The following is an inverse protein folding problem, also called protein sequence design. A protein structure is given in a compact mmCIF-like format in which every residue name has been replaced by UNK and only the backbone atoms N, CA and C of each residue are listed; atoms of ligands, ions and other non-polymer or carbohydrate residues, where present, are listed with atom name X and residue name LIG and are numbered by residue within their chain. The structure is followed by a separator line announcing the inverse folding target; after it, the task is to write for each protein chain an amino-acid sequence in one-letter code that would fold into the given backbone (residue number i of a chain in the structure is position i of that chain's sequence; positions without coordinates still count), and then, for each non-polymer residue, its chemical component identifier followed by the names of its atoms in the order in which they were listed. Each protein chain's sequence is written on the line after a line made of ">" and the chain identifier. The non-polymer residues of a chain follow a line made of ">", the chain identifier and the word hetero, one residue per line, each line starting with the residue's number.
data_IF_452361533882
#
_entry.id   IF_452361533882
#
_cell.length_a   1.000
_cell.length_b   1.000
_cell.length_c   1.000
_cell.angle_alpha   90.00
_cell.angle_beta   90.00
_cell.angle_gamma   90.00
#
_symmetry.space_group_name_H-M   'P 1'
#
loop_
_entity.id
_entity.type
_entity.pdbx_description
1 polymer ?
#
# COMPACT_ATOMS: atom_id res chain seq x y z
N UNK A 1 -48.46 -5.46 -15.05
CA UNK A 1 -48.93 -6.16 -13.44
C UNK A 1 -47.35 -6.37 -12.52
N UNK A 2 -47.16 -6.14 -12.23
CA UNK A 2 -46.95 -5.45 -10.78
C UNK A 2 -46.76 -6.17 -9.76
N UNK A 3 -45.41 -6.95 -8.89
CA UNK A 3 -44.91 -6.11 -8.01
C UNK A 3 -43.64 -6.33 -7.64
N UNK A 4 -42.48 -5.15 -8.21
CA UNK A 4 -40.92 -4.64 -7.11
C UNK A 4 -41.86 -4.80 -5.61
N UNK A 5 -41.26 -5.47 -4.57
CA UNK A 5 -41.35 -5.25 -3.67
C UNK A 5 -39.78 -3.89 -3.29
N UNK A 6 -40.19 -2.87 -3.02
CA UNK A 6 -39.12 -1.79 -2.83
C UNK A 6 -38.18 -1.99 -1.29
N UNK A 7 -37.06 -1.94 -1.76
CA UNK A 7 -35.82 -1.86 -0.09
C UNK A 7 -35.80 -0.26 -0.95
N UNK A 8 -36.52 0.26 -0.64
CA UNK A 8 -35.94 2.15 -0.89
C UNK A 8 -34.40 2.21 0.31
N UNK A 9 -33.39 2.21 -0.32
CA UNK A 9 -32.25 2.80 0.66
C UNK A 9 -32.25 3.94 0.35
N UNK A 10 -32.79 5.15 1.59
CA UNK A 10 -32.36 6.53 1.53
C UNK A 10 -31.70 7.04 2.51
N UNK A 11 -30.76 7.28 1.32
CA UNK A 11 -29.58 7.85 2.79
C UNK A 11 -29.68 9.29 2.91
N UNK A 12 -30.76 9.32 3.43
CA UNK A 12 -30.61 10.79 4.48
C UNK A 12 -29.67 11.39 5.59
N UNK A 13 -28.96 11.85 5.56
CA UNK A 13 -28.34 12.52 6.88
C UNK A 13 -26.79 13.15 6.20
N UNK A 14 -26.76 14.42 6.12
CA UNK A 14 -25.48 15.58 6.39
C UNK A 14 -24.70 14.86 7.74
N UNK A 15 -23.80 14.33 7.77
CA UNK A 15 -22.78 14.92 7.90
C UNK A 15 -21.62 14.09 7.31
N UNK A 16 -20.30 14.84 7.00
CA UNK A 16 -19.40 13.68 6.91
C UNK A 16 -18.74 12.96 7.63
N UNK A 17 -19.24 11.57 7.88
CA UNK A 17 -18.30 10.82 8.99
C UNK A 17 -17.01 10.34 8.14
N UNK A 18 -16.03 11.63 8.23
CA UNK A 18 -14.22 10.82 7.83
C UNK A 18 -14.62 9.53 8.30
N UNK A 19 -14.51 8.20 7.05
CA UNK A 19 -13.98 7.40 8.01
C UNK A 19 -12.46 7.25 8.21
N UNK A 20 -12.24 6.96 10.14
CA UNK A 20 -11.03 7.41 10.35
C UNK A 20 -10.25 5.86 9.76
N UNK A 21 -9.06 6.17 9.00
CA UNK A 21 -8.46 4.68 8.42
C UNK A 21 -7.58 4.46 9.73
N UNK A 22 -7.49 3.87 10.26
CA UNK A 22 -6.53 3.25 11.33
C UNK A 22 -5.00 3.28 10.87
N UNK A 23 -4.31 4.03 11.12
CA UNK A 23 -2.99 4.43 10.93
C UNK A 23 -1.97 2.75 10.80
N UNK A 24 -1.37 2.94 9.65
CA UNK A 24 -0.57 1.34 9.70
C UNK A 24 0.85 1.63 9.43
N UNK A 25 1.28 0.89 10.02
CA UNK A 25 3.01 0.27 9.97
C UNK A 25 3.62 -0.82 9.40
N UNK A 26 4.10 -1.15 8.27
CA UNK A 26 4.68 -2.25 8.03
C UNK A 26 5.76 -2.58 8.09
N UNK A 27 6.85 -3.41 9.31
CA UNK A 27 7.96 -3.03 9.31
C UNK A 27 8.48 -4.47 8.48
N UNK A 28 9.27 -4.85 7.56
CA UNK A 28 10.17 -5.66 6.61
C UNK A 28 11.39 -6.14 7.38
N UNK A 29 11.39 -7.05 8.38
CA UNK A 29 12.33 -7.13 9.02
C UNK A 29 13.46 -8.59 8.62
N UNK A 30 14.62 -8.44 9.02
CA UNK A 30 16.02 -9.51 8.66
C UNK A 30 16.79 -8.85 9.30
N UNK A 31 18.19 -10.39 9.07
CA UNK A 31 19.69 -9.56 9.15
C UNK A 31 20.37 -9.03 7.78
N UNK A 32 21.10 -8.51 8.39
CA UNK A 32 21.64 -7.72 6.67
C UNK A 32 22.01 -8.59 5.54
N UNK A 33 22.12 -7.84 4.53
CA UNK A 33 21.76 -8.29 3.14
C UNK A 33 21.19 -9.32 2.66
N UNK A 34 20.01 -8.78 3.15
CA UNK A 34 18.75 -10.21 2.42
C UNK A 34 17.15 -9.91 2.19
N UNK A 35 18.13 -8.35 1.21
CA UNK A 35 16.84 -8.11 -0.03
C UNK A 35 15.85 -7.17 0.85
N UNK A 36 15.66 -6.84 1.75
CA UNK A 36 14.65 -5.80 2.44
C UNK A 36 15.08 -4.39 1.71
N UNK A 37 15.76 -3.57 1.43
CA UNK A 37 15.96 -2.55 0.27
C UNK A 37 15.23 -2.58 -0.74
N UNK A 38 15.51 -3.84 -1.56
CA UNK A 38 15.29 -3.81 -2.68
C UNK A 38 13.37 -4.70 -2.48
N UNK A 39 12.92 -5.34 -1.53
CA UNK A 39 11.54 -5.51 -1.36
C UNK A 39 10.75 -4.42 -1.32
N UNK A 40 11.48 -3.24 -0.21
CA UNK A 40 10.40 -2.02 -0.34
C UNK A 40 10.51 -1.14 -1.68
N UNK A 41 11.67 -1.36 -2.11
CA UNK A 41 12.19 -0.71 -3.64
C UNK A 41 10.93 -1.36 -4.52
N UNK A 42 10.64 -2.48 -4.77
CA UNK A 42 9.59 -3.35 -5.75
C UNK A 42 8.20 -2.63 -5.55
N UNK A 43 7.89 -2.70 -3.89
CA UNK A 43 7.16 -2.33 -3.73
C UNK A 43 6.73 -0.98 -4.01
N UNK A 44 7.74 0.11 -3.98
CA UNK A 44 7.49 1.28 -4.40
C UNK A 44 7.86 1.70 -5.58
N UNK A 45 8.03 0.88 -6.31
CA UNK A 45 7.69 0.62 -7.78
C UNK A 45 6.24 0.21 -8.71
N UNK A 46 6.02 -1.03 -7.96
CA UNK A 46 4.79 -1.43 -7.66
C UNK A 46 3.25 -0.38 -7.39
N UNK A 47 4.00 0.61 -6.33
CA UNK A 47 2.99 1.55 -5.74
C UNK A 47 2.88 2.76 -6.70
N UNK A 48 4.17 2.85 -7.70
CA UNK A 48 3.75 3.68 -8.35
C UNK A 48 3.34 3.72 -9.99
N UNK A 49 3.59 2.53 -10.34
CA UNK A 49 3.18 2.11 -11.71
C UNK A 49 1.58 1.66 -11.58
N UNK A 50 1.61 0.87 -10.21
CA UNK A 50 0.05 0.57 -10.32
C UNK A 50 -1.13 2.19 -9.90
N UNK A 51 -0.76 3.15 -9.01
CA UNK A 51 -1.67 4.57 -9.02
C UNK A 51 -0.72 5.49 -10.22
N UNK A 52 -0.71 5.57 -11.27
CA UNK A 52 -0.12 6.95 -12.53
C UNK A 52 -0.83 8.10 -11.50
N UNK A 53 -1.96 8.14 -11.01
CA UNK A 53 -2.39 9.60 -10.67
C UNK A 53 -1.72 9.80 -9.36
N UNK A 54 -0.85 9.36 -8.70
CA UNK A 54 -0.63 9.82 -7.37
C UNK A 54 -0.01 11.19 -7.40
N UNK A 55 0.12 12.01 -5.99
CA UNK A 55 0.52 13.19 -6.18
C UNK A 55 1.58 12.87 -5.28
N UNK A 56 2.95 13.21 -5.96
CA UNK A 56 4.04 13.24 -5.41
C UNK A 56 4.55 14.32 -4.18
N UNK A 57 4.73 13.53 -3.23
CA UNK A 57 5.29 14.63 -1.85
C UNK A 57 6.68 14.91 -1.67
N UNK A 58 7.37 13.66 -1.69
CA UNK A 58 8.90 13.56 -1.11
C UNK A 58 9.30 12.50 -1.71
N UNK A 59 10.55 12.36 -2.82
CA UNK A 59 11.64 13.06 -3.64
C UNK A 59 10.80 13.84 -4.79
N UNK A 60 10.76 14.99 -5.22
CA UNK A 60 10.12 15.57 -6.14
C UNK A 60 10.88 15.73 -7.48
N UNK A 61 10.63 14.85 -8.51
CA UNK A 61 9.66 14.01 -8.81
C UNK A 61 9.95 12.64 -8.25
N UNK A 62 8.42 11.79 -7.48
CA UNK A 62 8.63 10.26 -7.09
C UNK A 62 9.27 9.75 -7.52
N UNK A 63 9.86 8.86 -7.19
CA UNK A 63 10.94 8.10 -7.58
C UNK A 63 11.53 6.40 -6.79
N UNK A 64 11.99 5.79 -6.68
CA UNK A 64 12.54 4.81 -6.19
C UNK A 64 13.82 4.37 -6.97
N UNK A 65 15.04 5.04 -6.16
CA UNK A 65 16.37 4.83 -7.17
C UNK A 65 16.58 3.61 -6.99
N UNK A 66 17.36 3.08 -8.11
CA UNK A 66 17.92 2.21 -8.38
C UNK A 66 18.87 0.98 -7.50
N UNK A 67 19.82 1.92 -6.80
CA UNK A 67 20.74 1.45 -5.72
C UNK A 67 20.59 2.58 -4.68
N UNK A 68 21.02 1.99 -3.34
CA UNK A 68 20.90 2.55 -2.47
C UNK A 68 20.04 2.86 -1.51
N UNK A 69 20.16 3.24 -0.49
CA UNK A 69 18.30 3.41 0.66
C UNK A 69 17.44 4.90 0.31
N UNK A 70 16.47 4.39 0.26
CA UNK A 70 15.73 5.73 0.04
C UNK A 70 14.21 6.08 1.05
N UNK A 71 14.03 6.98 0.55
CA UNK A 71 12.72 7.50 0.62
C UNK A 71 11.28 7.78 0.00
N UNK A 72 10.51 7.69 0.25
CA UNK A 72 9.43 8.08 -0.70
C UNK A 72 8.26 8.41 0.04
N UNK A 73 7.67 9.62 -0.30
CA UNK A 73 6.00 9.67 0.26
C UNK A 73 5.27 10.14 -1.10
N UNK A 74 4.08 9.77 -1.25
CA UNK A 74 2.80 10.07 -2.49
C UNK A 74 1.69 10.26 -1.71
N UNK A 75 0.74 10.76 -2.05
CA UNK A 75 -0.87 10.54 -1.72
C UNK A 75 -1.37 10.17 -2.84
N UNK A 76 -2.46 9.40 -2.68
CA UNK A 76 -3.08 8.22 -3.54
C UNK A 76 -4.55 8.03 -2.96
N UNK A 77 -5.21 8.72 -3.92
CA UNK A 77 -6.83 8.86 -3.16
C UNK A 77 -6.90 9.31 -2.22
N UNK A 78 -6.12 10.09 -1.54
CA UNK A 78 -6.26 10.97 -0.39
C UNK A 78 -5.25 10.37 1.12
N UNK A 79 -4.90 9.10 0.42
CA UNK A 79 -4.42 8.14 2.07
C UNK A 79 -2.67 8.97 1.57
N UNK A 80 -1.64 8.99 2.36
CA UNK A 80 -0.61 9.44 2.71
C UNK A 80 0.34 7.54 2.51
N UNK A 81 1.08 7.63 1.97
CA UNK A 81 1.76 6.84 2.00
C UNK A 81 3.34 7.10 1.69
N UNK A 82 4.21 6.74 3.07
CA UNK A 82 5.53 6.84 3.33
C UNK A 82 6.53 5.57 3.08
N UNK A 83 7.55 5.36 2.28
CA UNK A 83 8.28 4.51 2.36
C UNK A 83 9.71 4.78 2.70
N UNK A 84 10.44 4.13 3.80
CA UNK A 84 11.81 4.34 4.23
C UNK A 84 12.39 2.60 4.04
N UNK A 85 13.79 2.92 3.44
CA UNK A 85 14.24 1.67 2.91
C UNK A 85 15.63 1.54 3.57
N UNK A 86 16.46 2.73 4.98
CA UNK A 86 17.06 2.50 5.49
C UNK A 86 16.34 2.28 6.71
N UNK A 87 16.99 0.61 7.04
CA UNK A 87 16.56 0.37 8.60
C UNK A 87 17.41 -0.02 9.12
N UNK A 88 18.88 0.56 9.36
CA UNK A 88 20.30 0.18 9.99
C UNK A 88 20.26 1.23 11.32
N UNK A 89 21.06 0.34 12.29
CA UNK A 89 20.98 1.04 13.27
C UNK A 89 22.16 2.05 13.10
N UNK A 90 21.76 3.11 14.44
CA UNK A 90 22.86 4.06 14.36
C UNK A 90 22.63 5.17 13.19
N UNK A 91 21.93 5.19 12.29
CA UNK A 91 21.46 5.75 11.30
C UNK A 91 20.00 7.02 11.42
N UNK A 92 19.52 7.27 12.88
CA UNK A 92 18.74 8.04 13.07
C UNK A 92 16.97 7.14 12.58
N UNK A 93 16.74 6.06 12.60
CA UNK A 93 15.74 5.53 11.79
C UNK A 93 14.27 6.40 12.47
N UNK A 94 14.75 6.33 14.34
CA UNK A 94 13.30 6.80 14.55
C UNK A 94 13.18 8.03 14.44
N UNK A 95 14.14 9.05 13.95
CA UNK A 95 13.70 10.45 13.73
C UNK A 95 13.17 10.36 12.12
N UNK A 96 13.87 9.49 11.63
CA UNK A 96 12.98 9.53 10.45
C UNK A 96 11.39 8.60 10.51
N UNK A 97 11.06 7.81 10.74
CA UNK A 97 9.92 7.41 10.86
C UNK A 97 8.59 8.72 11.91
N UNK A 98 9.15 9.11 12.94
CA UNK A 98 8.28 10.18 13.53
C UNK A 98 8.59 11.34 12.28
N UNK A 99 9.21 11.71 11.19
CA UNK A 99 8.78 12.93 10.33
C UNK A 99 8.01 12.18 9.41
N UNK A 100 7.84 10.60 9.17
CA UNK A 100 7.09 10.19 7.72
C UNK A 100 5.17 10.20 8.79
N UNK A 101 4.95 10.21 10.25
CA UNK A 101 4.40 10.14 10.88
C UNK A 101 3.50 11.46 11.19
N UNK A 102 4.57 12.75 11.52
CA UNK A 102 4.20 13.83 12.30
C UNK A 102 4.13 15.00 10.77
N UNK A 103 5.30 15.09 10.11
CA UNK A 103 5.33 16.27 9.28
C UNK A 103 4.91 16.02 7.86
N UNK A 104 5.07 14.61 7.07
CA UNK A 104 4.38 14.17 6.35
C UNK A 104 2.68 13.36 6.37
N UNK A 105 2.34 13.22 7.73
CA UNK A 105 0.94 13.00 8.16
C UNK A 105 0.90 11.74 7.51
N UNK A 106 1.52 10.95 7.45
CA UNK A 106 1.61 9.72 6.57
C UNK A 106 0.18 8.45 7.08
N UNK A 107 -0.59 7.82 6.76
CA UNK A 107 -1.47 6.69 6.83
C UNK A 107 -0.70 5.63 6.89
N UNK A 108 0.13 5.59 6.03
CA UNK A 108 0.35 4.11 5.86
C UNK A 108 2.16 4.41 5.93
N UNK A 109 3.08 3.34 6.32
CA UNK A 109 4.06 3.74 6.77
C UNK A 109 4.90 1.97 6.16
N UNK A 110 5.76 2.69 5.60
CA UNK A 110 6.46 0.94 5.22
C UNK A 110 7.92 1.44 5.82
N UNK A 111 8.32 0.49 6.44
CA UNK A 111 9.85 0.73 6.93
C UNK A 111 10.62 -0.56 7.04
N UNK A 112 12.31 -0.59 6.44
CA UNK A 112 12.97 -2.29 6.78
C UNK A 112 13.74 -1.71 8.52
N UNK A 113 14.05 -2.44 8.77
CA UNK A 113 14.54 -2.93 10.21
C UNK A 113 15.32 -3.82 10.54
N UNK A 114 15.76 -3.96 11.60
CA UNK A 114 17.25 -5.00 12.03
C UNK A 114 15.97 -6.26 13.07
N UNK A 115 16.28 -7.42 12.96
CA UNK A 115 15.52 -8.02 13.76
C UNK A 115 15.71 -7.86 15.82
N UNK A 116 16.38 -7.06 15.76
CA UNK A 116 16.64 -6.59 17.39
C UNK A 116 17.01 -5.04 17.69
N UNK A 117 17.25 -4.42 18.77
CA UNK A 117 18.06 -3.46 19.04
C UNK A 117 17.29 -1.56 18.70
N UNK A 118 17.81 -1.18 18.31
CA UNK A 118 17.33 0.71 17.90
C UNK A 118 16.59 0.79 17.08
N UNK A 119 16.42 -0.15 15.91
CA UNK A 119 15.68 -0.30 14.94
C UNK A 119 14.62 -1.15 14.92
N UNK A 120 13.99 -1.77 16.07
CA UNK A 120 13.40 -2.32 16.13
C UNK A 120 12.34 -1.21 17.44
N UNK A 121 12.82 -0.84 18.30
CA UNK A 121 12.42 0.01 19.12
C UNK A 121 11.90 1.36 18.32
N UNK A 122 11.96 1.77 17.30
CA UNK A 122 12.47 2.85 16.30
C UNK A 122 11.01 2.38 15.73
N UNK A 123 10.56 1.53 15.27
CA UNK A 123 9.20 0.75 14.83
C UNK A 123 8.70 0.94 15.80
N UNK A 124 8.55 0.42 16.87
CA UNK A 124 7.62 0.09 18.39
C UNK A 124 7.38 1.45 19.07
N UNK A 125 7.92 2.19 18.32
CA UNK A 125 7.60 4.26 18.70
C UNK A 125 6.09 4.65 18.02
N UNK A 126 6.09 4.18 16.61
CA UNK A 126 4.97 4.31 16.03
C UNK A 126 3.49 3.82 16.72
N UNK A 127 3.95 2.12 17.07
CA UNK A 127 2.52 1.90 17.92
C UNK A 127 2.37 3.18 18.93
N UNK A 128 3.64 2.58 20.12
CA UNK A 128 3.08 3.80 21.39
C UNK A 128 2.99 4.87 21.29
N UNK A 129 3.49 5.48 20.61
CA UNK A 129 3.44 6.82 20.96
C UNK A 129 2.95 7.64 19.24
N UNK A 130 2.76 7.00 18.74
CA UNK A 130 2.15 7.65 16.99
C UNK A 130 0.62 6.87 16.71
N UNK A 131 0.33 5.97 17.51
CA UNK A 131 -1.02 4.83 17.06
C UNK A 131 -1.42 4.62 16.06
N UNK A 132 -0.29 3.90 15.67
CA UNK A 132 -0.23 2.82 14.39
C UNK A 132 -0.41 1.88 14.45
N UNK A 133 -1.32 0.90 13.83
CA UNK A 133 -0.86 -0.51 14.33
C UNK A 133 0.26 -1.09 12.98
N UNK A 134 1.25 -2.15 14.09
CA UNK A 134 2.15 -2.50 13.13
C UNK A 134 2.08 -3.66 12.66
N UNK A 135 2.87 -4.02 12.09
CA UNK A 135 2.39 -5.42 10.65
C UNK A 135 3.86 -6.25 11.16
N UNK A 136 4.73 -6.72 11.20
CA UNK A 136 5.74 -6.95 11.26
C UNK A 136 5.98 -8.14 10.07
N UNK A 137 6.64 -8.29 8.96
CA UNK A 137 6.98 -9.18 8.01
C UNK A 137 8.62 -9.65 7.34
N UNK A 138 8.57 -10.69 7.28
CA UNK A 138 10.30 -10.61 6.82
C UNK A 138 10.77 -11.25 5.15
N UNK A 139 11.70 -10.68 4.70
CA UNK A 139 11.78 -11.56 3.41
C UNK A 139 11.88 -12.76 3.44
N UNK A 140 11.56 -13.85 2.60
CA UNK A 140 11.50 -15.48 2.72
C UNK A 140 13.05 -15.55 2.57
N UNK A 141 13.55 -16.35 3.31
CA UNK A 141 15.21 -17.13 3.73
C UNK A 141 14.66 -18.33 2.91
N UNK A 142 15.03 -18.74 1.87
CA UNK A 142 15.18 -20.42 1.43
C UNK A 142 16.94 -20.65 1.78
N UNK A 143 17.06 -21.78 2.58
CA UNK A 143 18.37 -22.78 2.82
C UNK A 143 18.59 -23.33 1.20
N UNK A 144 19.51 -22.86 1.27
CA UNK A 144 19.67 -23.24 -0.63
C UNK A 144 20.00 -22.24 -1.79
N UNK A 145 20.94 -22.68 -2.94
CA UNK A 145 21.37 -22.40 -3.92
C UNK A 145 20.04 -22.27 -4.89
N UNK A 146 19.51 -21.57 -4.87
CA UNK A 146 18.39 -21.19 -5.69
C UNK A 146 18.81 -19.91 -6.98
N UNK A 147 19.86 -20.70 -7.54
CA UNK A 147 19.77 -20.04 -9.37
C UNK A 147 17.86 -19.64 -9.78
N UNK A 148 18.08 -18.28 -9.77
CA UNK A 148 16.49 -17.78 -10.31
C UNK A 148 15.19 -18.10 -9.34
N UNK A 149 15.26 -16.86 -9.14
CA UNK A 149 13.52 -16.18 -8.39
C UNK A 149 13.92 -14.65 -8.95
N UNK A 150 14.59 -14.01 -8.91
CA UNK A 150 14.42 -12.92 -9.17
C UNK A 150 13.71 -12.26 -10.62
N UNK A 151 13.59 -12.97 -11.38
CA UNK A 151 13.33 -12.67 -13.14
C UNK A 151 11.71 -13.32 -13.68
N UNK A 152 11.67 -14.32 -12.93
CA UNK A 152 10.57 -14.82 -13.50
C UNK A 152 8.99 -15.41 -12.83
N UNK A 153 9.14 -15.26 -11.69
CA UNK A 153 8.18 -15.48 -10.90
C UNK A 153 7.10 -14.06 -10.53
N UNK A 154 7.53 -12.89 -10.87
CA UNK A 154 6.41 -12.04 -10.50
C UNK A 154 5.38 -11.81 -12.20
N UNK A 155 6.03 -12.64 -13.17
CA UNK A 155 5.50 -12.68 -14.52
C UNK A 155 4.21 -13.94 -14.63
N UNK A 156 5.03 -14.88 -13.72
CA UNK A 156 3.82 -16.25 -13.90
C UNK A 156 2.70 -16.27 -12.50
N UNK A 157 2.91 -15.33 -11.83
CA UNK A 157 1.72 -15.18 -10.89
C UNK A 157 0.54 -14.71 -11.32
N UNK A 158 0.50 -14.36 -12.58
CA UNK A 158 -1.23 -14.22 -12.47
C UNK A 158 -2.20 -15.35 -13.00
N UNK A 159 -1.60 -16.44 -12.04
CA UNK A 159 -3.30 -17.47 -12.32
C UNK A 159 -3.10 -18.45 -11.31
N UNK A 160 -2.63 -18.65 -9.89
CA UNK A 160 -2.54 -19.26 -9.33
C UNK A 160 -2.44 -18.72 -7.75
N UNK A 161 -3.85 -18.65 -7.27
CA UNK A 161 -4.16 -18.17 -6.15
C UNK A 161 -3.31 -19.30 -4.98
N UNK A 162 -2.04 -18.88 -4.16
CA UNK A 162 -1.50 -19.26 -2.92
C UNK A 162 -0.57 -18.26 -2.42
N UNK A 163 -0.79 -17.81 -0.81
CA UNK A 163 0.34 -17.75 0.01
C UNK A 163 1.01 -16.42 -0.10
N UNK A 164 0.94 -15.68 -0.92
CA UNK A 164 2.31 -14.32 -0.89
C UNK A 164 1.89 -13.16 -0.80
N UNK A 165 -0.04 -12.93 -1.31
CA UNK A 165 -0.58 -11.94 -1.74
C UNK A 165 -1.72 -11.35 -0.54
N UNK A 166 -1.39 -11.94 0.97
CA UNK A 166 -2.26 -11.48 1.86
C UNK A 166 -1.79 -10.07 2.36
N UNK A 167 -0.86 -9.86 2.61
CA UNK A 167 0.14 -8.99 2.80
C UNK A 167 0.07 -7.33 2.18
N UNK A 168 -0.06 -7.42 0.45
CA UNK A 168 0.20 -6.74 -0.50
C UNK A 168 -1.18 -5.64 -0.49
N UNK A 169 -2.48 -7.13 -0.59
CA UNK A 169 -4.02 -6.85 -0.65
C UNK A 169 -4.54 -5.81 0.37
N UNK A 170 -4.20 -6.85 1.73
CA UNK A 170 -4.33 -6.09 2.77
C UNK A 170 -4.37 -4.09 2.99
N UNK A 171 -3.13 -3.95 2.18
CA UNK A 171 -2.47 -2.48 2.01
C UNK A 171 -3.09 -2.09 0.97
N UNK A 172 -3.38 -2.68 -0.10
CA UNK A 172 -4.33 -2.08 -1.02
C UNK A 172 -5.61 -2.11 -1.26
N UNK A 173 -6.30 -2.99 -0.33
CA UNK A 173 -7.72 -2.31 -0.02
C UNK A 173 -7.62 -1.71 1.03
N UNK A 174 -6.78 -1.24 1.86
CA UNK A 174 -7.23 0.13 2.89
C UNK A 174 -6.63 1.16 1.53
N UNK A 175 -5.99 1.21 0.84
CA UNK A 175 -5.83 2.57 -0.10
C UNK A 175 -7.21 2.96 -1.04
N UNK A 176 -7.64 1.49 -1.31
CA UNK A 176 -9.62 1.45 -1.94
C UNK A 176 -10.88 2.03 -1.23
N UNK A 177 -10.14 2.16 0.24
CA UNK A 177 -11.38 2.37 1.28
C UNK A 177 -11.55 4.27 1.44
N UNK A 178 -10.85 4.84 1.24
CA UNK A 178 -10.70 6.12 0.88
C UNK A 178 -11.97 6.74 0.20
N UNK A 179 -12.88 7.68 0.68
CA UNK A 179 -14.57 8.08 0.00
C UNK A 179 -14.14 8.97 -0.79
N UNK A 180 -14.69 7.89 -2.00
CA UNK A 180 -14.99 8.39 -3.69
C UNK A 180 -15.97 9.62 -3.90
N UNK A 181 -15.65 10.65 -3.43
CA UNK A 181 -16.28 11.82 -4.41
C UNK A 181 -17.04 11.95 -5.37
N UNK A 182 -16.45 10.87 -5.80
CA UNK A 182 -17.00 10.86 -8.07
C UNK A 182 -17.95 9.31 -8.05
N UNK A 183 -18.52 8.81 -7.37
CA UNK A 183 -19.14 7.62 -7.33
C UNK A 183 -20.29 8.02 -8.56
N UNK A 184 -20.85 9.15 -8.50
CA UNK A 184 -21.82 9.71 -9.68
C UNK A 184 -21.10 9.71 -11.30
N UNK A 185 -19.88 9.58 -11.34
CA UNK A 185 -19.20 9.66 -12.64
C UNK A 185 -18.42 8.32 -13.23
N UNK A 186 -18.53 7.12 -12.02
CA UNK A 186 -18.28 5.80 -12.39
C UNK A 186 -19.75 5.17 -13.31
N UNK A 187 -20.87 5.51 -12.49
CA UNK A 187 -22.27 5.37 -12.61
C UNK A 187 -22.61 5.12 -14.38
N UNK A 188 -22.46 6.27 -14.89
CA UNK A 188 -22.60 6.70 -15.98
C UNK A 188 -21.75 5.62 -17.42
N UNK A 189 -20.18 5.69 -16.75
CA UNK A 189 -19.71 4.79 -17.55
C UNK A 189 -20.13 3.53 -17.29
N UNK A 190 -20.40 2.89 -17.12
CA UNK A 190 -20.99 1.33 -16.54
C UNK A 190 -22.16 1.34 -16.76
N UNK A 191 -23.27 1.85 -17.03
CA UNK A 191 -24.68 1.69 -17.35
C UNK A 191 -24.17 1.66 -19.25
N UNK A 192 -23.11 2.67 -19.74
CA UNK A 192 -23.00 2.66 -21.38
C UNK A 192 -22.44 1.63 -21.77
N UNK A 193 -21.60 0.51 -21.23
CA UNK A 193 -21.01 -0.83 -21.99
C UNK A 193 -22.14 -1.62 -21.75
N UNK A 194 -22.60 -1.29 -20.83
CA UNK A 194 -23.95 -3.05 -20.86
C UNK A 194 -24.60 -2.57 -22.19
N UNK A 195 -25.00 -1.65 -22.44
CA UNK A 195 -26.04 -1.50 -23.90
C UNK A 195 -25.33 -1.69 -24.92
N UNK A 196 -24.10 -1.75 -25.20
CA UNK A 196 -23.14 -2.03 -26.52
C UNK A 196 -23.38 -3.43 -26.28
N UNK A 197 -23.70 -3.90 -25.41
CA UNK A 197 -22.67 -5.94 -25.08
C UNK A 197 -24.45 -6.61 -25.51
N UNK A 198 -25.23 -6.02 -25.88
CA UNK A 198 -26.81 -6.49 -25.71
C UNK A 198 -26.96 -6.74 -27.28
N UNK A 199 -26.68 -6.71 -28.60
CA UNK A 199 -26.93 -6.02 -29.57
C UNK A 199 -26.10 -7.28 -30.79
N UNK A 200 -25.38 -7.98 -30.04
CA UNK A 200 -24.59 -9.23 -31.09
C UNK A 200 -24.62 -10.76 -30.49
N UNK A 201 -25.75 -11.06 -29.87
CA UNK A 201 -26.32 -12.38 -29.71
C UNK A 201 -27.50 -12.34 -29.54
N UNK A 202 -28.27 -12.55 -31.41
CA UNK A 202 -29.32 -13.51 -31.84
C UNK A 202 -29.51 -12.92 -33.11
N UNK A 203 -28.63 -13.97 -34.27
CA UNK A 203 -29.27 -14.06 -35.43
C UNK A 203 -28.33 -15.50 -35.59
#
# INVERSE_FOLDING_TARGET
>A
MIFLNKLTYIPTTNSKQQVNIPKTALAVWHSGARGKTQTVREFANFLLTSYPHYKPIFPLPALAPPVGDFRLVVEINGVIVGVESQGDPHTGLKDRLIDLADNYHCDIIISTSRTRGETVIAVDHLHYSKGFQIIWTSTYQISGTVKLVTSTHFKKFRHKRSGGHHLIIVLLNRVEVAPVSDVAALDWTYQRERSSFSLFAYS
#
